data_IF_022335204512
#
_entry.id   IF_022335204512
#
_cell.length_a   1.000
_cell.length_b   1.000
_cell.length_c   1.000
_cell.angle_alpha   90.00
_cell.angle_beta   90.00
_cell.angle_gamma   90.00
#
_symmetry.space_group_name_H-M   'P 1'
#
loop_
_entity.id
_entity.type
_entity.pdbx_description
1 polymer ?
#
# COMPACT_ATOMS: atom_id res chain seq x y z
N UNK A 1 -1.02 63.79 -51.11
CA UNK A 1 -1.40 62.27 -52.37
C UNK A 1 -1.63 61.07 -51.17
N UNK A 2 -2.63 60.68 -51.31
CA UNK A 2 -2.97 59.33 -50.64
C UNK A 2 -2.36 57.98 -51.24
N UNK A 3 -1.74 57.20 -50.64
CA UNK A 3 -0.85 56.51 -51.00
C UNK A 3 -2.11 55.26 -51.71
N UNK A 4 -2.13 54.52 -52.88
CA UNK A 4 -2.40 53.79 -54.02
C UNK A 4 -1.96 52.72 -53.46
N UNK A 5 -2.61 51.65 -52.16
CA UNK A 5 -1.75 50.70 -51.99
C UNK A 5 -2.77 50.55 -50.81
N UNK A 6 -2.70 48.70 -50.80
CA UNK A 6 -3.34 48.28 -49.53
C UNK A 6 -3.04 48.63 -48.35
N UNK A 7 -3.33 48.86 -46.91
CA UNK A 7 -2.85 49.28 -46.51
C UNK A 7 -2.53 47.71 -45.78
N UNK A 8 -0.95 47.42 -44.99
CA UNK A 8 -0.42 46.45 -44.54
C UNK A 8 -1.40 45.49 -43.61
N UNK A 9 -2.38 46.44 -42.99
CA UNK A 9 -3.85 46.32 -42.19
C UNK A 9 -4.74 45.58 -42.84
N UNK A 10 -5.25 46.05 -44.14
CA UNK A 10 -6.48 45.59 -44.71
C UNK A 10 -6.10 44.25 -45.52
N UNK A 11 -4.78 43.93 -46.18
CA UNK A 11 -4.23 42.96 -46.91
C UNK A 11 -4.37 41.47 -45.86
N UNK A 12 -3.89 41.68 -44.31
CA UNK A 12 -3.91 40.56 -43.77
C UNK A 12 -5.28 40.07 -43.62
N UNK A 13 -6.50 41.69 -42.92
CA UNK A 13 -7.90 41.31 -42.72
C UNK A 13 -8.67 40.18 -44.31
N UNK A 14 -8.25 41.02 -45.38
CA UNK A 14 -8.61 39.94 -46.54
C UNK A 14 -8.30 38.79 -46.49
N UNK A 15 -6.33 38.57 -46.43
CA UNK A 15 -5.67 36.83 -45.64
C UNK A 15 -6.87 35.70 -45.16
N UNK A 16 -7.36 36.52 -44.13
CA UNK A 16 -7.85 35.99 -42.95
C UNK A 16 -9.44 35.68 -42.98
N UNK A 17 -9.76 36.67 -43.92
CA UNK A 17 -11.26 36.08 -44.77
C UNK A 17 -11.35 35.14 -45.53
N UNK A 18 -10.12 35.28 -46.69
CA UNK A 18 -10.37 34.26 -47.38
C UNK A 18 -10.03 32.94 -46.92
N UNK A 19 -9.06 32.74 -46.05
CA UNK A 19 -8.63 31.37 -45.06
C UNK A 19 -9.88 31.13 -44.78
N UNK A 20 -10.77 31.83 -43.95
CA UNK A 20 -11.56 31.22 -43.18
C UNK A 20 -13.00 31.04 -44.24
N UNK A 21 -13.26 31.53 -45.23
CA UNK A 21 -13.93 31.11 -46.36
C UNK A 21 -13.53 29.21 -46.74
N UNK A 22 -12.02 29.68 -47.27
CA UNK A 22 -11.64 28.19 -47.64
C UNK A 22 -11.65 26.94 -46.16
N UNK A 23 -11.75 27.20 -45.29
CA UNK A 23 -11.66 26.53 -44.03
C UNK A 23 -13.61 26.17 -44.10
N UNK A 24 -14.38 26.67 -43.85
CA UNK A 24 -15.61 26.91 -44.25
C UNK A 24 -16.03 26.00 -45.18
N UNK A 25 -15.38 26.37 -46.61
CA UNK A 25 -15.71 25.33 -47.93
C UNK A 25 -15.24 23.72 -47.35
N UNK A 26 -13.80 23.79 -46.72
CA UNK A 26 -13.55 22.54 -46.98
C UNK A 26 -13.78 21.58 -45.37
N UNK A 27 -14.87 22.31 -44.35
CA UNK A 27 -15.61 21.52 -43.54
C UNK A 27 -16.81 20.81 -43.83
N UNK A 28 -16.61 20.22 -45.32
CA UNK A 28 -17.90 19.37 -45.77
C UNK A 28 -18.37 19.09 -44.11
N UNK A 29 -20.02 19.17 -44.72
CA UNK A 29 -20.99 18.58 -44.17
C UNK A 29 -20.84 17.22 -43.94
N UNK A 30 -20.45 16.49 -44.53
CA UNK A 30 -19.77 14.99 -44.62
C UNK A 30 -18.95 15.00 -43.70
N UNK A 31 -18.19 15.85 -43.35
CA UNK A 31 -16.63 15.45 -42.46
C UNK A 31 -17.43 15.76 -40.69
N UNK A 32 -18.23 16.67 -40.91
CA UNK A 32 -18.87 16.87 -39.23
C UNK A 32 -19.83 15.64 -38.80
N UNK A 33 -20.45 15.25 -39.94
CA UNK A 33 -21.80 14.16 -39.83
C UNK A 33 -20.75 13.24 -39.44
N UNK A 34 -19.39 12.91 -39.72
CA UNK A 34 -18.64 11.65 -39.77
C UNK A 34 -17.94 12.10 -38.26
N UNK A 35 -17.27 12.86 -38.14
CA UNK A 35 -17.03 13.13 -36.59
C UNK A 35 -18.32 13.27 -35.66
N UNK A 36 -19.13 13.57 -35.33
CA UNK A 36 -20.71 13.37 -34.93
C UNK A 36 -20.66 12.15 -34.55
N UNK A 37 -20.78 11.21 -35.69
CA UNK A 37 -20.80 9.86 -35.66
C UNK A 37 -19.79 8.50 -35.04
N UNK A 38 -18.47 9.53 -34.90
CA UNK A 38 -17.82 8.57 -34.23
C UNK A 38 -18.00 9.21 -32.65
N UNK A 39 -17.81 10.55 -32.29
CA UNK A 39 -18.24 10.73 -31.30
C UNK A 39 -19.70 10.18 -30.41
N UNK A 40 -20.47 10.11 -31.05
CA UNK A 40 -21.95 9.24 -30.78
C UNK A 40 -21.56 7.83 -30.30
N UNK A 41 -20.53 7.05 -30.77
CA UNK A 41 -20.44 5.73 -30.82
C UNK A 41 -19.06 5.65 -29.86
N UNK A 42 -18.27 7.00 -29.60
CA UNK A 42 -17.71 6.89 -28.24
C UNK A 42 -18.64 7.22 -27.20
N UNK A 43 -19.40 7.62 -26.94
CA UNK A 43 -20.31 8.11 -25.59
C UNK A 43 -21.17 6.42 -25.59
N UNK A 44 -21.44 5.84 -26.69
CA UNK A 44 -22.51 4.88 -26.28
C UNK A 44 -21.08 3.56 -26.16
N UNK A 45 -19.96 3.56 -26.11
CA UNK A 45 -18.67 2.40 -25.44
C UNK A 45 -18.85 2.82 -24.45
N UNK A 46 -18.74 4.09 -24.11
CA UNK A 46 -17.93 4.44 -22.37
C UNK A 46 -19.47 5.07 -21.45
N UNK A 47 -20.67 4.28 -22.38
CA UNK A 47 -21.72 4.57 -21.34
C UNK A 47 -22.24 2.61 -21.32
N UNK A 48 -21.76 1.60 -22.60
CA UNK A 48 -21.69 0.43 -21.84
C UNK A 48 -20.75 0.05 -21.36
N UNK A 49 -19.23 0.47 -21.08
CA UNK A 49 -18.85 0.29 -19.85
C UNK A 49 -18.63 0.33 -18.70
N UNK A 50 -19.74 2.07 -18.49
CA UNK A 50 -20.02 2.22 -17.37
C UNK A 50 -20.83 1.59 -16.67
N UNK A 51 -21.76 1.16 -17.71
CA UNK A 51 -23.38 0.14 -17.36
C UNK A 51 -22.55 -1.37 -16.41
N UNK A 52 -21.14 -1.62 -17.47
CA UNK A 52 -20.62 -2.98 -17.05
C UNK A 52 -19.62 -2.77 -16.05
N UNK A 53 -19.57 -2.11 -15.68
CA UNK A 53 -18.47 -1.31 -14.40
C UNK A 53 -19.58 -1.29 -13.34
N UNK A 54 -20.76 -0.80 -13.63
CA UNK A 54 -21.52 -0.58 -12.57
C UNK A 54 -22.48 -1.77 -11.92
N UNK A 55 -22.36 -2.97 -12.96
CA UNK A 55 -22.92 -4.42 -13.08
C UNK A 55 -21.73 -5.02 -12.33
N UNK A 56 -20.70 -5.14 -12.32
CA UNK A 56 -19.33 -5.65 -11.96
C UNK A 56 -19.61 -4.98 -10.25
N UNK A 57 -19.50 -4.16 -10.08
CA UNK A 57 -19.68 -3.64 -8.57
C UNK A 57 -20.82 -4.18 -8.05
N UNK A 58 -21.96 -4.27 -8.49
CA UNK A 58 -23.19 -4.39 -8.17
C UNK A 58 -23.09 -5.87 -7.92
N UNK A 59 -22.30 -6.71 -8.33
CA UNK A 59 -22.26 -7.89 -8.41
C UNK A 59 -21.30 -8.44 -7.28
N UNK A 60 -20.30 -7.62 -7.21
CA UNK A 60 -18.83 -7.92 -5.97
C UNK A 60 -19.96 -6.97 -4.60
N UNK A 61 -20.99 -6.22 -4.38
CA UNK A 61 -21.57 -5.92 -3.13
C UNK A 61 -22.40 -7.03 -3.32
N UNK A 62 -23.19 -7.64 -3.89
CA UNK A 62 -24.27 -9.10 -4.15
C UNK A 62 -23.14 -10.17 -3.37
N UNK A 63 -21.91 -10.31 -3.92
CA UNK A 63 -20.95 -11.31 -3.34
C UNK A 63 -20.47 -11.13 -1.78
N UNK A 64 -20.48 -10.00 -1.85
CA UNK A 64 -20.00 -9.77 -0.38
C UNK A 64 -21.09 -9.26 1.12
N UNK A 65 -22.28 -9.76 0.40
CA UNK A 65 -23.53 -9.60 1.13
C UNK A 65 -23.64 -10.92 1.42
N UNK A 66 -23.29 -11.89 0.70
CA UNK A 66 -23.92 -13.61 0.86
C UNK A 66 -22.33 -14.33 1.39
N UNK A 67 -20.98 -13.73 1.80
CA UNK A 67 -20.06 -14.27 2.49
C UNK A 67 -20.60 -14.08 3.75
N UNK A 68 -21.26 -15.50 4.40
CA UNK A 68 -21.78 -15.66 5.52
C UNK A 68 -20.41 -15.87 6.75
N UNK A 69 -19.09 -15.08 6.76
CA UNK A 69 -18.28 -15.14 7.49
C UNK A 69 -17.54 -13.80 7.35
N UNK A 70 -17.19 -12.54 7.77
CA UNK A 70 -16.67 -11.86 6.70
C UNK A 70 -14.97 -12.01 7.73
N UNK A 71 -14.37 -12.63 6.44
CA UNK A 71 -12.83 -12.53 6.72
C UNK A 71 -12.41 -11.29 6.68
N UNK A 72 -12.33 -11.02 8.53
CA UNK A 72 -11.75 -9.63 8.43
C UNK A 72 -10.45 -9.77 7.83
N UNK A 73 -9.32 -10.62 7.62
CA UNK A 73 -8.09 -10.50 6.83
C UNK A 73 -8.36 -9.64 5.87
N UNK A 74 -9.63 -10.13 5.07
CA UNK A 74 -9.25 -9.03 3.84
C UNK A 74 -10.06 -7.37 3.79
N UNK A 75 -9.68 -6.78 4.57
CA UNK A 75 -10.19 -5.54 5.00
C UNK A 75 -9.08 -4.91 4.18
N UNK A 76 -9.51 -4.16 2.73
CA UNK A 76 -8.36 -3.90 1.90
C UNK A 76 -8.33 -2.43 2.36
N UNK A 77 -9.04 -1.54 3.70
CA UNK A 77 -8.28 -0.23 4.02
C UNK A 77 -7.45 -0.33 5.09
N UNK A 78 -7.36 -1.75 5.74
CA UNK A 78 -5.81 -1.55 6.48
C UNK A 78 -4.53 -1.83 5.67
N UNK A 79 -5.05 -2.51 4.29
CA UNK A 79 -3.32 -2.66 3.84
C UNK A 79 -2.84 -1.94 2.95
N UNK A 80 -3.76 -0.09 3.09
CA UNK A 80 -3.29 0.56 2.50
C UNK A 80 -2.79 1.91 3.78
N UNK A 81 -2.50 1.38 5.40
CA UNK A 81 -2.11 2.66 6.33
C UNK A 81 -0.67 2.67 6.20
N UNK A 82 -0.16 1.41 6.25
CA UNK A 82 1.59 1.11 5.60
C UNK A 82 2.18 0.19 5.32
N UNK A 83 3.34 0.17 5.29
CA UNK A 83 3.84 -1.06 4.62
C UNK A 83 4.28 -2.60 6.12
N UNK A 84 3.78 -3.33 6.06
CA UNK A 84 4.19 -4.21 6.31
C UNK A 84 5.39 -4.92 6.32
N UNK A 85 5.59 -5.19 7.79
CA UNK A 85 7.43 -6.37 7.69
C UNK A 85 7.09 -7.73 7.31
N UNK A 86 5.53 -8.46 7.47
CA UNK A 86 5.22 -9.96 7.42
C UNK A 86 3.88 -9.45 6.78
N UNK A 87 3.68 -10.08 5.77
CA UNK A 87 1.69 -10.35 6.02
C UNK A 87 0.80 -10.74 6.83
N UNK A 88 0.12 -9.48 6.98
CA UNK A 88 -1.08 -9.69 8.16
C UNK A 88 -0.57 -9.14 9.58
N UNK A 89 0.97 -8.11 9.57
CA UNK A 89 1.27 -7.42 10.49
C UNK A 89 0.30 -7.11 11.35
N UNK A 90 -0.77 -5.71 10.56
CA UNK A 90 -1.68 -5.12 11.28
C UNK A 90 -2.71 -6.04 11.65
N UNK A 91 -3.26 -6.28 11.18
CA UNK A 91 -3.98 -7.45 12.32
C UNK A 91 -3.60 -8.27 13.41
N UNK A 92 -2.75 -8.67 13.75
CA UNK A 92 -1.50 -8.78 14.89
C UNK A 92 -1.59 -7.89 15.72
N UNK A 93 -1.12 -6.28 15.11
CA UNK A 93 -1.08 -5.47 15.82
C UNK A 93 -2.41 -4.91 16.57
N UNK A 94 -3.59 -4.74 15.88
CA UNK A 94 -5.06 -4.94 16.17
C UNK A 94 -5.12 -5.78 17.14
N UNK A 95 -4.68 -7.25 17.24
CA UNK A 95 -5.05 -8.38 18.24
C UNK A 95 -4.36 -7.54 19.58
N UNK A 96 -3.31 -7.36 19.15
CA UNK A 96 -1.84 -7.23 20.57
C UNK A 96 -3.16 -5.96 21.40
N UNK A 97 -3.59 -4.77 20.14
CA UNK A 97 -4.60 -3.78 21.03
C UNK A 97 -6.09 -3.90 21.25
N UNK A 98 -6.86 -4.81 21.27
CA UNK A 98 -7.59 -5.86 21.77
C UNK A 98 -7.41 -6.25 23.09
N UNK A 99 -6.74 -7.15 23.33
CA UNK A 99 -5.84 -8.02 24.59
C UNK A 99 -5.72 -6.84 25.19
N UNK A 100 -5.09 -5.82 24.80
CA UNK A 100 -4.54 -4.76 26.24
C UNK A 100 -5.69 -4.17 26.64
N UNK A 101 -6.45 -3.89 25.70
CA UNK A 101 -8.12 -3.21 26.12
C UNK A 101 -8.97 -4.19 26.87
N UNK A 102 -9.42 -5.62 26.36
CA UNK A 102 -9.75 -6.40 27.18
C UNK A 102 -9.18 -6.57 28.92
N UNK A 103 -7.61 -6.60 28.75
CA UNK A 103 -6.93 -6.42 30.06
C UNK A 103 -6.94 -5.26 31.07
N UNK A 104 -7.08 -4.00 30.24
CA UNK A 104 -6.85 -3.09 31.05
C UNK A 104 -8.80 -2.89 31.18
N UNK A 105 -10.02 -3.41 30.56
CA UNK A 105 -11.29 -3.32 30.42
C UNK A 105 -12.01 -2.45 32.13
N UNK A 106 -11.36 -3.55 33.21
CA UNK A 106 -12.28 -3.38 34.32
C UNK A 106 -11.42 -1.79 35.15
N UNK A 107 -10.30 -1.82 34.88
CA UNK A 107 -9.86 -0.52 35.43
C UNK A 107 -10.56 0.75 34.42
N UNK A 108 -10.75 0.36 33.11
CA UNK A 108 -11.03 1.35 32.47
C UNK A 108 -12.89 1.94 32.11
N UNK A 109 -13.35 1.06 32.84
CA UNK A 109 -15.18 1.17 33.24
C UNK A 109 -15.63 1.05 31.76
N UNK A 110 -15.01 0.12 30.85
CA UNK A 110 -15.37 0.00 29.79
C UNK A 110 -16.53 -1.04 29.85
N UNK A 111 -18.12 -0.99 28.51
CA UNK A 111 -19.14 -1.79 29.40
C UNK A 111 -19.01 -2.95 28.77
N UNK A 112 -19.92 -3.88 29.34
CA UNK A 112 -19.87 -5.29 28.73
C UNK A 112 -20.60 -5.49 27.40
N UNK A 113 -20.75 -5.01 26.64
CA UNK A 113 -21.39 -5.13 25.21
C UNK A 113 -19.94 -4.63 24.34
N UNK A 114 -19.04 -3.59 24.89
CA UNK A 114 -17.84 -3.06 24.36
C UNK A 114 -16.71 -4.66 24.68
N UNK A 115 -16.91 -4.95 25.82
CA UNK A 115 -15.64 -6.60 25.83
C UNK A 115 -16.55 -7.25 25.27
N UNK A 116 -17.71 -7.91 25.13
CA UNK A 116 -18.08 -9.03 24.28
C UNK A 116 -18.14 -9.00 22.70
N UNK A 117 -17.83 -7.86 22.08
CA UNK A 117 -17.51 -7.22 20.65
C UNK A 117 -15.53 -7.68 20.75
N UNK A 118 -15.06 -7.26 21.52
CA UNK A 118 -13.23 -7.15 21.73
C UNK A 118 -13.26 -8.67 21.34
N UNK A 119 -13.99 -9.53 22.51
CA UNK A 119 -13.79 -10.97 22.61
C UNK A 119 -14.17 -11.83 21.61
N UNK A 120 -15.55 -11.48 20.56
CA UNK A 120 -15.69 -12.11 19.66
C UNK A 120 -14.43 -11.57 18.21
N UNK A 121 -14.02 -10.08 18.61
CA UNK A 121 -13.12 -9.73 17.18
C UNK A 121 -11.86 -10.48 17.32
N UNK A 122 -11.25 -10.96 18.64
CA UNK A 122 -10.19 -11.96 19.27
C UNK A 122 -10.21 -13.39 18.56
N UNK A 123 -12.20 -13.93 18.63
CA UNK A 123 -12.03 -15.29 18.33
C UNK A 123 -11.92 -15.94 16.84
N UNK A 124 -12.48 -14.51 16.49
CA UNK A 124 -12.77 -14.64 14.92
C UNK A 124 -11.05 -14.22 14.01
N UNK A 125 -10.23 -13.83 14.34
CA UNK A 125 -9.11 -13.06 14.02
C UNK A 125 -8.03 -13.60 14.32
N UNK A 126 -7.55 -15.28 13.91
CA UNK A 126 -6.07 -15.86 14.17
C UNK A 126 -4.56 -15.10 14.27
N UNK A 127 -3.44 -15.49 14.78
CA UNK A 127 -2.60 -14.98 14.33
C UNK A 127 -2.02 -15.41 12.84
N UNK A 128 -1.04 -14.41 12.23
CA UNK A 128 -0.47 -14.32 11.04
C UNK A 128 0.56 -15.83 11.07
N UNK A 129 0.44 -16.57 10.63
CA UNK A 129 0.86 -17.49 10.21
C UNK A 129 2.52 -17.05 9.45
N UNK A 130 2.86 -16.18 8.82
CA UNK A 130 4.02 -15.30 8.43
C UNK A 130 4.79 -14.61 9.90
N UNK A 131 4.25 -14.96 10.96
CA UNK A 131 4.95 -13.89 11.92
C UNK A 131 5.48 -15.60 12.49
N UNK A 132 5.80 -16.78 12.54
CA UNK A 132 6.09 -17.59 13.20
C UNK A 132 7.12 -17.82 11.84
N UNK A 133 6.48 -18.27 10.73
CA UNK A 133 7.93 -17.97 9.37
C UNK A 133 9.16 -17.10 9.96
N UNK A 134 8.62 -15.87 9.94
CA UNK A 134 9.88 -14.87 10.13
C UNK A 134 10.57 -14.70 11.44
N UNK A 135 9.76 -15.56 12.75
CA UNK A 135 10.60 -16.10 13.69
C UNK A 135 11.42 -16.97 14.02
N UNK A 136 11.32 -17.98 12.64
CA UNK A 136 11.70 -19.12 12.55
C UNK A 136 13.33 -18.69 11.64
N UNK A 137 12.65 -17.94 10.77
CA UNK A 137 13.89 -17.47 9.78
C UNK A 137 14.87 -16.34 10.67
N UNK A 138 14.46 -16.05 11.58
CA UNK A 138 15.20 -15.04 12.35
C UNK A 138 16.16 -15.73 13.53
N UNK A 139 15.36 -16.90 13.79
CA UNK A 139 16.42 -17.63 14.74
C UNK A 139 16.89 -18.25 14.13
N UNK A 140 16.65 -18.85 12.78
CA UNK A 140 17.83 -19.60 11.80
C UNK A 140 19.26 -18.88 11.51
N UNK A 141 18.80 -17.07 11.00
CA UNK A 141 19.75 -16.50 10.50
C UNK A 141 20.72 -15.82 11.63
N UNK A 142 20.34 -16.14 13.33
CA UNK A 142 20.97 -16.13 14.50
C UNK A 142 22.14 -16.96 14.89
N UNK A 143 22.15 -18.28 14.20
CA UNK A 143 22.55 -19.67 14.83
C UNK A 143 23.80 -19.97 14.33
N UNK A 144 24.64 -19.08 13.31
CA UNK A 144 26.03 -19.27 12.59
C UNK A 144 26.84 -17.81 13.09
N UNK A 145 27.44 -17.86 14.38
CA UNK A 145 27.69 -17.03 14.43
C UNK A 145 29.35 -16.22 13.36
N UNK A 146 29.61 -17.11 12.22
CA UNK A 146 30.48 -16.49 11.33
C UNK A 146 29.57 -15.64 10.15
N UNK A 147 28.54 -16.12 10.04
CA UNK A 147 27.46 -15.57 8.75
C UNK A 147 26.36 -15.00 9.54
N UNK A 148 25.78 -14.71 10.51
CA UNK A 148 25.18 -13.87 11.43
C UNK A 148 24.53 -12.26 10.35
N UNK A 149 25.67 -12.02 10.40
CA UNK A 149 26.10 -10.29 9.80
C UNK A 149 25.55 -10.07 8.60
N UNK A 150 25.20 -11.34 7.91
CA UNK A 150 25.27 -11.55 6.38
C UNK A 150 23.62 -11.67 6.32
N UNK A 151 23.37 -13.22 7.18
CA UNK A 151 22.26 -13.61 7.22
C UNK A 151 21.09 -12.97 7.45
N UNK A 152 21.19 -12.00 9.02
CA UNK A 152 20.50 -10.96 9.72
C UNK A 152 20.09 -9.88 8.48
N UNK A 153 21.30 -9.65 7.78
CA UNK A 153 21.21 -8.63 7.19
C UNK A 153 19.88 -8.70 5.79
N UNK A 154 20.75 -9.83 5.22
CA UNK A 154 19.58 -10.39 3.84
C UNK A 154 18.28 -10.66 4.38
N UNK A 155 17.92 -11.10 5.89
CA UNK A 155 16.80 -11.30 6.04
C UNK A 155 15.88 -9.64 6.09
N UNK A 156 16.42 -9.14 6.99
CA UNK A 156 15.57 -7.79 7.41
C UNK A 156 15.97 -6.54 6.36
N UNK A 157 17.00 -6.98 5.07
CA UNK A 157 16.81 -6.20 3.70
C UNK A 157 15.68 -6.48 2.96
N UNK A 158 14.80 -8.10 3.15
CA UNK A 158 13.53 -8.29 2.98
C UNK A 158 12.26 -8.03 3.23
N UNK A 159 12.66 -7.36 4.63
CA UNK A 159 11.76 -6.99 5.71
C UNK A 159 11.44 -5.60 5.96
N UNK A 160 12.09 -4.80 4.90
CA UNK A 160 12.07 -3.35 4.46
C UNK A 160 13.22 -2.34 5.15
N UNK A 161 14.36 -3.26 5.79
CA UNK A 161 15.52 -2.01 6.11
C UNK A 161 16.37 -2.16 4.52
N UNK A 162 17.15 -1.12 4.71
CA UNK A 162 18.72 -1.23 3.72
C UNK A 162 19.55 -0.80 4.55
N UNK A 163 20.67 -1.75 4.19
CA UNK A 163 22.32 -1.79 4.91
C UNK A 163 22.81 -0.74 4.34
N UNK A 164 23.44 0.02 5.14
CA UNK A 164 24.41 0.78 5.34
C UNK A 164 25.55 0.33 5.93
N UNK A 165 26.40 -0.73 5.31
CA UNK A 165 28.00 -1.17 6.20
C UNK A 165 28.83 0.20 6.84
N UNK A 166 29.28 -0.23 7.59
CA UNK A 166 30.38 0.52 7.99
C UNK A 166 31.63 -0.24 8.04
N UNK A 167 33.20 -0.15 8.26
CA UNK A 167 33.65 -1.17 8.91
C UNK A 167 33.85 -2.23 9.48
N UNK A 168 33.50 -1.59 10.55
CA UNK A 168 33.38 -2.75 11.96
C UNK A 168 31.66 -2.92 11.74
N UNK A 169 30.67 -2.64 11.55
CA UNK A 169 28.96 -2.58 11.98
C UNK A 169 28.62 -2.78 10.71
N UNK A 170 27.49 -3.62 10.23
CA UNK A 170 26.33 -2.85 9.61
C UNK A 170 25.09 -2.53 10.04
N UNK A 171 25.08 -1.29 9.76
CA UNK A 171 23.68 -0.43 10.23
C UNK A 171 22.50 -0.57 9.01
N UNK A 172 21.36 -0.95 9.63
CA UNK A 172 20.32 -0.99 9.00
C UNK A 172 18.87 0.01 9.40
N UNK A 173 18.46 0.30 8.30
CA UNK A 173 18.02 1.85 8.76
C UNK A 173 16.53 1.28 7.81
N UNK A 174 15.53 1.66 8.09
CA UNK A 174 14.02 1.70 7.79
C UNK A 174 13.92 2.20 6.33
N UNK A 175 13.67 1.07 5.62
CA UNK A 175 13.28 2.00 4.55
C UNK A 175 11.60 3.07 4.29
N UNK A 176 11.56 3.75 3.56
CA UNK A 176 10.41 4.41 3.52
C UNK A 176 8.65 3.82 3.06
N UNK A 177 8.40 4.25 4.17
CA UNK A 177 6.67 3.32 4.47
C UNK A 177 6.62 2.30 5.26
N UNK A 178 7.94 1.62 6.01
CA UNK A 178 7.87 1.23 7.35
C UNK A 178 7.92 2.06 8.67
N UNK A 179 6.80 2.55 8.87
CA UNK A 179 6.09 3.23 9.78
C UNK A 179 6.42 2.13 11.05
N UNK A 180 7.37 3.53 12.28
CA UNK A 180 7.66 2.98 13.27
C UNK A 180 8.86 2.00 14.11
N UNK A 181 9.42 1.78 12.66
CA UNK A 181 10.50 0.65 13.02
C UNK A 181 11.99 1.66 13.49
N UNK A 182 12.56 1.17 13.78
CA UNK A 182 13.79 2.03 14.41
C UNK A 182 14.95 1.40 13.57
N UNK A 183 16.25 2.22 13.52
CA UNK A 183 17.29 1.62 13.23
C UNK A 183 17.74 0.59 13.78
N UNK A 184 18.75 -0.45 13.23
CA UNK A 184 18.77 -1.63 13.70
C UNK A 184 20.80 -1.36 13.56
N UNK A 185 21.66 -2.16 14.94
CA UNK A 185 23.11 -2.30 14.21
C UNK A 185 23.32 -4.06 14.72
N UNK A 186 23.90 -4.25 13.77
CA UNK A 186 24.69 -6.09 13.50
C UNK A 186 26.11 -6.06 13.43
N UNK A 187 26.76 -6.58 14.47
CA UNK A 187 28.34 -6.31 14.48
C UNK A 187 28.42 -7.63 13.71
N UNK A 188 29.35 -7.67 12.86
CA UNK A 188 30.34 -8.48 11.91
C UNK A 188 30.76 -9.84 12.38
N UNK A 189 31.67 -9.30 13.67
CA UNK A 189 31.71 -10.89 14.55
C UNK A 189 30.98 -10.38 15.51
N UNK A 190 30.15 -11.37 15.88
CA UNK A 190 29.86 -11.70 17.78
C UNK A 190 30.74 -12.45 18.05
N UNK A 191 30.43 -12.12 19.46
CA UNK A 191 31.87 -12.57 20.30
C UNK A 191 31.90 -13.99 20.88
N UNK A 192 30.24 -14.51 21.35
CA UNK A 192 30.03 -15.87 21.67
C UNK A 192 28.21 -15.76 21.66
N UNK A 193 27.89 -17.25 21.34
CA UNK A 193 26.42 -18.27 21.24
C UNK A 193 25.71 -17.10 22.17
N UNK A 194 25.73 -17.18 23.44
CA UNK A 194 24.97 -15.76 24.22
C UNK A 194 24.64 -14.38 23.72
N UNK A 195 25.88 -13.82 22.70
CA UNK A 195 25.63 -12.69 22.22
C UNK A 195 24.66 -12.54 20.77
N UNK A 196 24.65 -13.72 20.22
CA UNK A 196 23.50 -14.44 19.51
C UNK A 196 22.45 -14.59 19.52
N UNK A 197 21.86 -14.89 20.68
CA UNK A 197 20.65 -14.90 21.22
C UNK A 197 19.83 -13.73 22.21
N UNK A 198 20.86 -13.20 22.33
CA UNK A 198 21.01 -11.90 22.63
C UNK A 198 20.66 -10.95 21.39
N UNK A 199 21.09 -10.87 20.41
CA UNK A 199 20.93 -10.27 19.40
C UNK A 199 19.24 -10.71 18.58
N UNK A 200 19.61 -12.18 18.56
CA UNK A 200 17.68 -12.10 18.26
C UNK A 200 16.90 -11.62 18.75
N UNK A 201 16.73 -11.79 20.24
CA UNK A 201 15.58 -10.93 21.44
C UNK A 201 15.82 -9.57 20.76
N UNK A 202 16.82 -8.81 20.67
CA UNK A 202 17.32 -7.57 20.67
C UNK A 202 16.57 -7.17 19.41
N UNK A 203 16.53 -7.96 18.27
CA UNK A 203 15.52 -7.52 16.58
C UNK A 203 14.01 -7.87 16.94
N UNK A 204 13.79 -8.70 17.79
CA UNK A 204 12.31 -8.99 18.13
C UNK A 204 11.69 -7.64 18.89
N UNK A 205 12.79 -7.44 19.44
CA UNK A 205 12.25 -6.33 20.36
C UNK A 205 11.88 -5.21 19.96
N UNK A 206 12.96 -4.97 18.56
CA UNK A 206 12.90 -3.58 17.77
C UNK A 206 11.77 -3.56 16.75
N UNK A 207 11.77 -4.79 16.33
CA UNK A 207 10.66 -5.06 15.52
C UNK A 207 9.32 -4.85 16.00
N UNK A 208 9.11 -4.87 17.17
CA UNK A 208 7.77 -4.61 17.88
C UNK A 208 7.10 -5.91 18.35
N UNK A 209 7.68 -7.43 17.94
CA UNK A 209 6.78 -8.25 17.60
C UNK A 209 6.81 -9.42 18.84
N UNK A 210 8.15 -9.12 19.96
CA UNK A 210 8.00 -9.49 21.27
C UNK A 210 6.62 -10.28 22.12
N UNK A 211 6.04 -9.04 22.19
CA UNK A 211 5.02 -8.67 22.75
C UNK A 211 3.36 -9.23 22.18
N UNK A 212 3.56 -9.86 20.77
CA UNK A 212 2.46 -10.02 19.86
C UNK A 212 1.71 -11.74 20.55
N UNK A 213 0.75 -11.16 20.98
CA UNK A 213 -0.15 -12.59 21.76
C UNK A 213 0.05 -13.95 20.65
N UNK A 214 0.06 -14.78 21.66
CA UNK A 214 0.13 -15.71 20.75
C UNK A 214 -1.09 -16.60 20.71
N UNK A 215 -1.45 -17.06 20.13
CA UNK A 215 -3.07 -18.44 19.91
C UNK A 215 -2.68 -19.30 21.17
#
# INVERSE_FOLDING_TARGET
>A
MPSSGWDWTDFQEHALKAQRATLRDSLSQVDAEELFEGFSKQLEDLQDENRRLKEEINRQATVAITITQPDISNVGFLGSVAKEIYPGEIIDRVRLAVYTAIFAAETSGVDERSLAIWEEIVQHTPRSPALDELLSDLSRATKDPKRVANEVTSLLERHGYRAKSDNKHVRLEPQNGYVGLKSLTVSKTPSDSRGLKNLCKQIERTLGISKLPAD
#
